data_IF_291036533226
#
_entry.id   IF_291036533226
#
_cell.length_a   1.000
_cell.length_b   1.000
_cell.length_c   1.000
_cell.angle_alpha   90.00
_cell.angle_beta   90.00
_cell.angle_gamma   90.00
#
_symmetry.space_group_name_H-M   'P 1'
#
loop_
_entity.id
_entity.type
_entity.pdbx_description
1 polymer ?
#
# COMPACT_ATOMS: atom_id res chain seq x y z
N UNK A 1 -8.30 16.81 -13.84
CA UNK A 1 -8.13 17.42 -12.18
C UNK A 1 -6.77 16.82 -12.11
N UNK A 2 -5.70 17.62 -10.82
CA UNK A 2 -4.57 17.43 -10.54
C UNK A 2 -4.83 17.10 -9.29
N UNK A 3 -4.54 15.60 -8.85
CA UNK A 3 -4.58 14.78 -7.59
C UNK A 3 -3.64 15.63 -6.48
N UNK A 4 -3.93 15.52 -5.55
CA UNK A 4 -2.88 15.97 -4.31
C UNK A 4 -1.49 15.12 -4.10
N UNK A 5 -0.46 15.86 -4.08
CA UNK A 5 0.73 14.99 -4.01
C UNK A 5 0.66 15.12 -2.29
N UNK A 6 1.06 13.39 -1.79
CA UNK A 6 1.74 13.76 -0.55
C UNK A 6 2.92 14.03 -0.59
N UNK A 7 3.46 14.84 0.65
CA UNK A 7 5.12 15.31 0.82
C UNK A 7 5.96 13.90 0.72
N UNK A 8 5.61 12.93 1.52
CA UNK A 8 6.46 11.88 1.84
C UNK A 8 6.35 10.74 0.07
N UNK A 9 5.24 10.36 0.11
CA UNK A 9 4.92 9.57 -0.94
C UNK A 9 5.00 9.64 -2.15
N UNK A 10 4.95 11.06 -2.41
CA UNK A 10 4.59 11.74 -3.83
C UNK A 10 3.39 11.70 -4.71
N UNK A 11 3.00 11.60 -5.79
CA UNK A 11 1.82 11.85 -6.29
C UNK A 11 1.69 10.25 -6.71
N UNK A 12 -0.31 10.33 -6.78
CA UNK A 12 -0.95 8.85 -6.79
C UNK A 12 -0.38 8.67 -8.40
N UNK A 13 -0.69 7.37 -8.71
CA UNK A 13 -0.24 6.84 -9.99
C UNK A 13 -1.08 5.92 -10.74
N UNK A 14 -1.00 6.20 -12.04
CA UNK A 14 -2.39 5.36 -12.65
C UNK A 14 -1.29 4.37 -13.85
N UNK A 15 -1.88 3.10 -14.09
CA UNK A 15 -1.10 2.27 -15.01
C UNK A 15 -2.04 1.28 -15.66
N UNK A 16 -2.01 1.87 -17.28
CA UNK A 16 -2.85 1.03 -17.97
C UNK A 16 -2.26 -0.26 -18.18
N UNK A 17 -2.70 -1.34 -17.25
CA UNK A 17 -1.57 -2.46 -17.22
C UNK A 17 -1.91 -3.69 -19.06
N UNK A 18 -2.89 -3.78 -18.89
CA UNK A 18 -3.49 -4.50 -19.55
C UNK A 18 -4.74 -4.23 -21.13
N UNK A 19 -4.86 -4.48 -22.12
CA UNK A 19 -5.87 -3.81 -22.78
C UNK A 19 -6.26 -5.36 -23.87
N UNK A 20 -7.21 -5.04 -24.02
CA UNK A 20 -8.72 -6.19 -24.92
C UNK A 20 -9.30 -5.53 -25.76
N UNK A 21 -9.75 -6.27 -26.66
CA UNK A 21 -10.84 -5.33 -27.49
C UNK A 21 -10.90 -6.30 -28.84
N UNK A 22 -11.63 -6.24 -29.76
CA UNK A 22 -12.07 -6.27 -31.35
C UNK A 22 -12.31 -8.25 -31.43
N UNK A 23 -12.69 -8.70 -32.57
CA UNK A 23 -12.14 -10.02 -32.57
C UNK A 23 -10.75 -10.40 -33.43
N UNK A 24 -11.26 -9.64 -34.66
CA UNK A 24 -10.60 -10.59 -35.86
C UNK A 24 -9.52 -9.10 -36.78
N UNK A 25 -8.56 -9.20 -37.33
CA UNK A 25 -7.94 -8.01 -37.77
C UNK A 25 -9.07 -7.30 -39.09
N UNK A 26 -9.79 -8.00 -39.76
CA UNK A 26 -11.07 -6.88 -40.72
C UNK A 26 -11.79 -6.67 -40.26
N UNK A 27 -12.41 -6.95 -38.94
CA UNK A 27 -13.51 -6.62 -38.29
C UNK A 27 -13.49 -5.27 -37.49
N UNK A 28 -13.85 -4.08 -37.27
CA UNK A 28 -14.31 -3.17 -37.04
C UNK A 28 -14.39 -3.27 -34.86
N UNK A 29 -13.42 -2.95 -34.40
CA UNK A 29 -13.71 -3.21 -32.64
C UNK A 29 -15.07 -2.88 -32.58
N UNK A 30 -16.03 -3.63 -31.56
CA UNK A 30 -17.47 -2.60 -30.92
C UNK A 30 -16.78 -2.68 -29.65
N UNK A 31 -16.29 -3.42 -28.95
CA UNK A 31 -16.05 -3.61 -27.41
C UNK A 31 -14.28 -3.35 -27.41
N UNK A 32 -13.51 -3.08 -25.70
CA UNK A 32 -12.54 -2.78 -25.40
C UNK A 32 -12.39 -2.92 -24.12
N UNK A 33 -11.76 -3.74 -23.15
CA UNK A 33 -11.10 -3.90 -22.04
C UNK A 33 -10.38 -3.48 -21.57
N UNK A 34 -10.56 -2.84 -20.86
CA UNK A 34 -8.64 -2.32 -19.57
C UNK A 34 -8.82 -2.28 -18.42
N UNK A 35 -7.38 -3.01 -17.85
CA UNK A 35 -7.33 -3.28 -16.57
C UNK A 35 -6.28 -1.90 -15.88
N UNK A 36 -6.74 -1.02 -15.24
CA UNK A 36 -6.03 0.01 -14.20
C UNK A 36 -5.78 -0.40 -13.36
N UNK A 37 -4.19 -0.10 -12.44
CA UNK A 37 -4.15 0.03 -11.44
C UNK A 37 -3.61 1.09 -11.13
N UNK A 38 -4.49 1.74 -9.78
CA UNK A 38 -3.92 2.99 -9.22
C UNK A 38 -3.78 2.88 -8.05
N UNK A 39 -2.60 3.40 -8.24
CA UNK A 39 -1.34 3.67 -6.41
C UNK A 39 -2.18 5.15 -5.93
N UNK A 40 -2.96 4.75 -4.85
CA UNK A 40 -3.33 5.89 -4.39
C UNK A 40 -2.60 6.45 -2.97
N UNK A 41 -2.27 7.94 -3.00
CA UNK A 41 -1.51 8.31 -1.63
C UNK A 41 -2.64 9.39 -1.25
N UNK A 42 -2.54 9.05 0.22
CA UNK A 42 -3.20 10.26 0.87
C UNK A 42 -2.88 11.45 0.68
N UNK A 43 -3.90 12.47 0.61
CA UNK A 43 -5.73 12.43 0.68
C UNK A 43 -6.20 11.77 -0.08
N UNK A 44 -5.74 10.94 -1.12
CA UNK A 44 -6.56 10.66 -2.33
C UNK A 44 -6.98 9.34 -2.32
N UNK A 45 -8.54 9.04 -1.55
CA UNK A 45 -9.21 7.35 -1.50
C UNK A 45 -10.02 7.23 -2.94
N UNK A 46 -9.98 5.99 -2.66
CA UNK A 46 -10.85 5.39 -3.59
C UNK A 46 -12.00 5.84 -4.07
N UNK A 47 -13.15 6.75 -3.56
CA UNK A 47 -14.36 7.38 -3.95
C UNK A 47 -13.64 8.33 -4.89
N UNK A 48 -12.18 9.39 -4.58
CA UNK A 48 -11.88 10.07 -5.43
C UNK A 48 -11.75 9.00 -7.11
N UNK A 49 -10.83 8.37 -6.95
CA UNK A 49 -9.86 7.37 -7.68
C UNK A 49 -11.65 7.03 -8.52
N UNK A 50 -12.66 6.51 -8.28
CA UNK A 50 -13.77 6.17 -8.90
C UNK A 50 -14.53 7.36 -9.29
N UNK A 51 -14.77 8.61 -8.59
CA UNK A 51 -15.06 9.91 -9.94
C UNK A 51 -14.06 10.33 -10.82
N UNK A 52 -12.72 9.94 -10.85
CA UNK A 52 -12.26 10.05 -11.97
C UNK A 52 -11.94 9.06 -13.22
N UNK A 53 -12.35 7.85 -12.82
CA UNK A 53 -12.96 7.20 -13.88
C UNK A 53 -14.25 7.42 -14.32
N UNK A 54 -15.30 7.73 -13.95
CA UNK A 54 -17.17 8.31 -14.52
C UNK A 54 -16.31 9.56 -15.16
N UNK A 55 -15.72 10.64 -14.98
CA UNK A 55 -16.02 11.56 -15.69
C UNK A 55 -15.16 11.42 -16.64
N UNK A 56 -14.07 10.28 -16.77
CA UNK A 56 -12.86 9.79 -18.15
C UNK A 56 -14.51 8.95 -18.79
N UNK A 57 -15.17 8.05 -18.38
CA UNK A 57 -16.44 7.00 -19.09
C UNK A 57 -17.30 8.56 -19.85
N UNK A 58 -17.96 9.66 -18.96
CA UNK A 58 -18.85 10.99 -19.36
C UNK A 58 -18.02 11.65 -20.67
N UNK A 59 -16.50 11.56 -20.21
CA UNK A 59 -15.82 12.64 -21.55
C UNK A 59 -16.16 11.68 -22.70
N UNK A 60 -15.29 10.40 -22.84
CA UNK A 60 -15.36 9.35 -23.77
C UNK A 60 -17.15 9.05 -24.98
N UNK A 61 -18.14 9.13 -23.88
CA UNK A 61 -19.46 8.94 -24.30
C UNK A 61 -20.03 10.45 -24.95
N UNK A 62 -19.52 11.28 -24.24
CA UNK A 62 -19.91 12.86 -24.87
C UNK A 62 -19.21 12.93 -26.32
N UNK A 63 -17.91 12.39 -26.87
CA UNK A 63 -17.15 12.65 -28.08
C UNK A 63 -17.28 11.57 -28.71
N UNK A 64 -17.75 10.49 -28.40
CA UNK A 64 -18.06 9.23 -29.39
C UNK A 64 -19.65 9.29 -29.54
N UNK A 65 -20.55 8.95 -30.25
CA UNK A 65 -21.34 8.77 -30.50
C UNK A 65 -21.74 7.44 -30.36
N UNK A 66 -22.47 6.65 -29.62
CA UNK A 66 -22.92 5.23 -29.65
C UNK A 66 -21.87 4.19 -28.47
N UNK A 67 -20.82 5.09 -28.25
CA UNK A 67 -19.91 4.73 -27.19
C UNK A 67 -20.46 4.79 -25.68
N UNK A 68 -20.59 3.59 -25.39
CA UNK A 68 -21.14 3.69 -23.53
C UNK A 68 -19.63 2.77 -22.40
N UNK A 69 -19.05 3.30 -21.63
CA UNK A 69 -18.34 3.13 -20.96
C UNK A 69 -19.17 2.31 -19.46
N UNK A 70 -18.69 1.39 -19.05
CA UNK A 70 -18.88 0.65 -17.28
C UNK A 70 -17.60 0.29 -16.80
N UNK A 71 -17.32 0.46 -15.87
CA UNK A 71 -16.34 -0.14 -14.62
C UNK A 71 -16.94 -1.22 -13.98
N UNK A 72 -15.71 -2.38 -13.43
CA UNK A 72 -15.32 -2.96 -11.95
C UNK A 72 -14.72 -2.47 -11.05
N UNK A 73 -14.73 -2.07 -9.69
CA UNK A 73 -13.54 -2.28 -8.70
C UNK A 73 -13.27 -3.39 -8.03
N UNK A 74 -12.45 -3.85 -8.81
CA UNK A 74 -11.80 -5.83 -8.75
C UNK A 74 -11.24 -5.93 -7.47
N UNK A 75 -10.46 -4.21 -6.65
CA UNK A 75 -9.46 -4.01 -5.47
C UNK A 75 -9.55 -3.00 -4.92
N UNK A 76 -10.06 -2.74 -3.67
CA UNK A 76 -10.08 -1.65 -2.66
C UNK A 76 -9.56 -1.60 -1.84
N UNK A 77 -8.27 -0.93 -1.97
CA UNK A 77 -6.68 -0.95 -0.84
C UNK A 77 -6.37 0.38 -0.37
N UNK A 78 -7.07 0.59 0.49
CA UNK A 78 -6.87 2.14 0.86
C UNK A 78 -5.44 2.15 1.55
N UNK A 79 -4.77 3.66 1.17
CA UNK A 79 -3.74 4.25 1.71
C UNK A 79 -3.73 4.20 2.78
N UNK A 80 -2.45 4.11 4.00
CA UNK A 80 -2.44 4.44 5.32
C UNK A 80 -1.25 5.31 5.33
N UNK A 81 -1.89 6.61 6.13
CA UNK A 81 -1.19 7.28 6.65
C UNK A 81 -0.36 6.88 7.86
N UNK A 82 0.93 7.02 8.29
CA UNK A 82 1.33 7.12 9.40
C UNK A 82 1.53 7.57 10.52
N UNK A 83 0.35 6.85 11.42
CA UNK A 83 0.20 7.74 13.04
C UNK A 83 1.34 8.41 13.56
N UNK A 84 1.41 9.26 13.49
CA UNK A 84 2.86 9.88 14.91
C UNK A 84 2.90 9.13 16.28
N UNK A 85 1.51 9.34 16.50
CA UNK A 85 0.92 8.89 17.90
C UNK A 85 0.78 7.41 18.50
N UNK A 86 1.09 6.15 17.19
CA UNK A 86 0.86 5.11 17.51
C UNK A 86 2.43 4.34 18.51
N UNK A 87 1.16 3.60 19.52
CA UNK A 87 1.98 3.64 20.80
C UNK A 87 2.89 2.14 19.96
N UNK A 88 2.29 1.19 19.15
CA UNK A 88 3.15 0.10 18.27
C UNK A 88 4.02 0.69 18.23
N UNK A 89 4.08 1.86 16.98
CA UNK A 89 5.52 2.11 16.47
C UNK A 89 6.28 2.60 17.34
N UNK A 90 6.55 3.28 18.33
CA UNK A 90 7.13 3.72 19.55
C UNK A 90 7.67 2.43 19.53
N UNK A 91 6.75 1.59 20.60
CA UNK A 91 7.40 0.17 20.70
C UNK A 91 8.69 -0.77 19.93
N UNK A 92 7.77 -0.64 18.60
CA UNK A 92 8.38 -1.23 17.63
C UNK A 92 10.18 -0.63 17.74
N UNK A 93 10.00 0.93 16.79
CA UNK A 93 11.16 1.64 17.00
C UNK A 93 12.02 1.47 18.31
N UNK A 94 11.99 1.51 19.68
CA UNK A 94 12.69 1.22 20.56
C UNK A 94 12.93 0.01 20.49
N UNK A 95 12.32 -1.07 20.40
CA UNK A 95 12.63 -2.29 20.50
C UNK A 95 13.93 -2.90 19.27
N UNK A 96 13.78 -1.87 17.87
CA UNK A 96 14.96 -1.92 16.65
C UNK A 96 16.28 -1.04 17.06
N UNK A 97 16.20 0.22 18.00
CA UNK A 97 17.18 1.17 18.20
C UNK A 97 17.83 0.23 19.52
N UNK A 98 17.41 -0.61 20.40
CA UNK A 98 17.99 -1.22 21.49
C UNK A 98 18.72 -2.79 21.20
N UNK A 99 17.73 -3.38 20.28
CA UNK A 99 18.78 -4.55 19.09
C UNK A 99 19.73 -4.01 18.45
N UNK A 100 19.80 -3.10 18.05
CA UNK A 100 20.94 -2.49 16.56
C UNK A 100 21.97 -1.42 17.28
N UNK A 101 21.59 -1.28 18.67
CA UNK A 101 23.03 -0.04 19.04
C UNK A 101 22.62 1.47 17.92
N UNK A 102 21.25 1.38 17.96
CA UNK A 102 21.54 2.80 17.01
C UNK A 102 20.42 3.29 16.71
N UNK A 103 20.28 4.63 16.20
CA UNK A 103 18.48 5.51 15.95
C UNK A 103 18.15 4.70 14.94
N UNK A 104 17.40 3.96 14.68
CA UNK A 104 16.40 3.63 13.25
C UNK A 104 15.67 4.13 12.96
N UNK A 105 15.53 4.28 11.40
CA UNK A 105 14.60 5.21 10.95
C UNK A 105 13.27 4.22 10.71
N UNK A 106 11.63 5.50 10.95
CA UNK A 106 10.77 4.76 10.06
C UNK A 106 10.56 5.50 8.99
N UNK A 107 10.68 3.99 7.76
CA UNK A 107 10.28 4.23 6.71
C UNK A 107 9.16 4.47 6.10
N UNK A 108 8.61 4.85 4.60
CA UNK A 108 7.49 4.75 4.23
C UNK A 108 7.52 3.31 3.33
N UNK A 109 6.29 2.61 3.20
CA UNK A 109 6.51 1.42 1.61
C UNK A 109 5.61 2.08 0.72
N UNK A 110 5.83 2.07 -0.16
CA UNK A 110 4.95 2.69 -1.34
C UNK A 110 4.47 1.19 -2.11
N UNK A 111 4.47 0.14 -1.43
CA UNK A 111 3.75 -1.33 -2.19
C UNK A 111 2.85 -1.22 -1.31
N UNK A 112 2.35 -2.73 -1.11
CA UNK A 112 0.78 -3.45 -0.31
C UNK A 112 1.23 -4.54 0.27
N UNK A 113 0.46 -4.27 1.59
CA UNK A 113 0.42 -5.42 2.67
C UNK A 113 -0.89 -5.46 3.32
N UNK A 114 -0.79 -6.57 3.76
CA UNK A 114 -2.04 -6.79 4.53
C UNK A 114 -2.13 -5.08 5.54
N UNK A 115 -1.35 -5.10 6.14
CA UNK A 115 -1.44 -3.68 6.67
C UNK A 115 -2.66 -3.00 6.22
N UNK A 116 -2.63 -2.73 5.45
CA UNK A 116 -3.61 -1.89 4.60
C UNK A 116 -5.01 -2.50 4.51
N UNK A 117 -5.33 -3.62 4.69
CA UNK A 117 -6.75 -4.52 4.80
C UNK A 117 -6.78 -4.34 5.82
N UNK A 118 -6.14 -3.74 7.52
CA UNK A 118 -6.13 -4.49 8.55
C UNK A 118 -6.65 -2.64 9.19
N UNK A 119 -6.16 -1.91 8.14
CA UNK A 119 -6.35 -0.55 9.19
C UNK A 119 -7.51 -0.16 8.26
N UNK A 120 -7.53 -0.14 6.73
CA UNK A 120 -9.01 0.27 5.94
C UNK A 120 -10.29 -0.37 6.48
N UNK A 121 -10.38 -1.63 6.62
CA UNK A 121 -11.58 -2.70 7.40
C UNK A 121 -12.16 -2.05 8.73
N UNK A 122 -10.59 -2.01 9.50
CA UNK A 122 -10.93 -1.99 10.86
C UNK A 122 -10.50 -0.52 11.80
N UNK A 123 -10.52 0.10 10.68
CA UNK A 123 -9.94 1.57 11.43
C UNK A 123 -9.15 1.73 11.88
N UNK A 124 -7.99 0.57 12.37
CA UNK A 124 -7.16 0.66 13.41
C UNK A 124 -6.03 1.46 12.61
N UNK A 125 -5.33 2.57 12.85
CA UNK A 125 -4.09 2.88 12.56
C UNK A 125 -3.13 2.59 13.37
N UNK A 126 -3.15 1.64 14.25
CA UNK A 126 -2.08 1.45 15.11
C UNK A 126 -1.18 0.12 15.00
N UNK A 127 -1.29 0.12 13.25
CA UNK A 127 -0.63 -0.97 12.49
C UNK A 127 0.70 -0.65 11.62
N UNK A 128 1.09 -1.07 11.49
CA UNK A 128 2.73 -1.42 10.44
C UNK A 128 3.06 -2.53 9.99
N UNK A 129 3.99 -2.45 8.63
CA UNK A 129 5.20 -3.45 8.15
C UNK A 129 6.03 -3.35 8.87
N UNK A 130 6.81 -4.58 8.87
CA UNK A 130 8.08 -4.89 9.83
C UNK A 130 8.86 -5.94 9.10
N UNK A 131 9.65 -5.93 8.57
CA UNK A 131 10.54 -7.17 8.24
C UNK A 131 12.28 -7.29 7.84
N UNK A 132 12.25 -8.36 7.56
CA UNK A 132 14.06 -8.55 7.12
C UNK A 132 14.30 -8.17 5.87
N UNK A 133 15.70 -7.92 5.45
CA UNK A 133 15.93 -7.53 4.60
C UNK A 133 15.57 -5.78 3.85
N UNK A 134 15.90 -5.79 2.32
CA UNK A 134 15.84 -4.39 2.01
C UNK A 134 14.81 -4.49 1.15
N UNK A 135 13.70 -3.32 1.08
CA UNK A 135 12.88 -3.20 -0.39
C UNK A 135 13.53 -3.30 -1.81
N UNK A 136 14.46 -2.77 -1.76
CA UNK A 136 15.26 -2.39 -2.89
C UNK A 136 15.43 -3.65 -3.90
N UNK A 137 15.64 -4.73 -3.06
CA UNK A 137 15.58 -5.97 -3.42
C UNK A 137 14.44 -6.65 -4.04
N UNK A 138 13.38 -6.27 -3.68
CA UNK A 138 11.79 -7.22 -3.73
C UNK A 138 11.38 -7.17 -4.93
N UNK A 139 10.97 -8.23 -5.57
CA UNK A 139 10.21 -8.40 -7.20
C UNK A 139 11.44 -8.10 -7.79
N UNK A 140 12.80 -8.53 -8.08
CA UNK A 140 13.88 -8.44 -8.82
C UNK A 140 14.67 -9.58 -8.88
N UNK A 141 15.32 -9.89 -10.36
CA UNK A 141 15.94 -11.22 -10.61
C UNK A 141 16.91 -11.02 -9.04
N UNK A 142 17.33 -12.43 -8.62
CA UNK A 142 18.49 -12.71 -8.10
C UNK A 142 17.69 -11.87 -6.25
N UNK A 143 16.74 -11.62 -6.05
CA UNK A 143 16.26 -11.68 -4.47
C UNK A 143 16.33 -12.48 -3.43
N UNK A 144 16.99 -11.53 -2.53
CA UNK A 144 17.45 -12.70 -1.29
C UNK A 144 17.28 -11.30 -0.24
N UNK A 145 17.06 -11.88 0.76
CA UNK A 145 17.53 -11.94 2.37
C UNK A 145 18.97 -12.01 2.93
N UNK A 146 20.06 -11.55 3.22
CA UNK A 146 20.62 -12.08 4.23
C UNK A 146 19.80 -12.43 5.59
N UNK A 147 20.82 -13.47 5.89
CA UNK A 147 20.84 -14.32 6.89
C UNK A 147 20.73 -13.30 8.71
N UNK A 148 21.75 -12.50 8.28
CA UNK A 148 22.06 -11.71 9.86
C UNK A 148 20.90 -11.01 9.72
N UNK A 149 19.48 -10.67 9.08
CA UNK A 149 18.60 -9.39 8.78
C UNK A 149 17.21 -10.30 9.16
N UNK A 150 17.41 -11.52 9.10
CA UNK A 150 16.55 -12.58 9.74
C UNK A 150 16.94 -12.80 11.52
N UNK A 151 18.21 -12.76 11.64
CA UNK A 151 17.75 -13.17 13.25
C UNK A 151 18.03 -11.84 14.08
N UNK A 152 18.39 -10.35 13.15
CA UNK A 152 18.14 -9.34 14.11
C UNK A 152 16.59 -8.87 13.33
N UNK A 153 15.35 -9.18 12.81
CA UNK A 153 14.29 -8.94 12.57
C UNK A 153 13.47 -9.71 14.39
N UNK A 154 14.25 -11.48 14.04
CA UNK A 154 13.57 -11.66 14.96
C UNK A 154 14.14 -11.71 16.14
N UNK A 155 15.15 -10.61 16.79
CA UNK A 155 15.29 -10.24 18.13
C UNK A 155 14.80 -9.47 18.25
N UNK A 156 14.46 -8.05 17.21
CA UNK A 156 13.69 -7.38 17.32
C UNK A 156 12.02 -7.30 17.85
N UNK A 157 11.40 -8.51 17.08
CA UNK A 157 9.99 -8.98 17.37
C UNK A 157 10.20 -9.87 18.80
N UNK A 158 10.97 -10.17 18.97
CA UNK A 158 11.26 -10.80 20.90
C UNK A 158 11.00 -9.64 21.31
N UNK A 159 11.89 -8.94 21.45
CA UNK A 159 11.93 -7.41 21.97
C UNK A 159 10.92 -7.18 22.33
N UNK A 160 10.28 -6.50 21.40
CA UNK A 160 8.67 -5.78 20.86
C UNK A 160 8.13 -6.28 21.65
N UNK A 161 7.64 -7.91 21.44
CA UNK A 161 6.55 -8.78 22.20
C UNK A 161 6.74 -8.64 23.34
N UNK A 162 7.96 -8.56 24.24
CA UNK A 162 8.45 -8.17 25.58
C UNK A 162 8.14 -7.20 26.36
N UNK A 163 8.55 -6.21 25.04
CA UNK A 163 7.99 -4.27 25.73
C UNK A 163 6.34 -4.57 25.63
N UNK A 164 5.50 -4.94 24.76
CA UNK A 164 4.35 -4.65 24.85
C UNK A 164 3.50 -5.86 25.24
N UNK A 165 3.82 -7.32 25.31
CA UNK A 165 2.85 -8.00 26.27
C UNK A 165 3.09 -8.19 27.69
N UNK A 166 4.17 -7.55 28.42
CA UNK A 166 4.63 -7.82 29.72
C UNK A 166 4.70 -6.46 30.37
N UNK A 167 4.13 -6.28 31.70
CA UNK A 167 4.87 -5.18 32.61
C UNK A 167 6.05 -5.42 33.17
N UNK A 168 6.60 -4.30 34.04
CA UNK A 168 7.89 -4.63 34.64
C UNK A 168 8.31 -5.79 35.70
N UNK A 169 6.88 -6.12 36.15
CA UNK A 169 6.87 -7.29 37.64
C UNK A 169 6.15 -8.38 36.44
N UNK A 170 6.41 -8.58 35.43
CA UNK A 170 6.78 -10.37 34.32
C UNK A 170 5.54 -10.53 34.01
N UNK A 171 4.32 -9.75 34.25
CA UNK A 171 2.73 -10.10 34.37
C UNK A 171 2.49 -9.72 32.89
N UNK A 172 1.33 -10.23 32.35
CA UNK A 172 0.54 -10.26 31.15
C UNK A 172 0.01 -8.54 31.46
N UNK A 173 -0.14 -7.99 30.53
CA UNK A 173 -0.62 -6.46 30.62
C UNK A 173 -2.08 -6.42 29.99
N UNK A 174 -2.97 -6.53 30.81
CA UNK A 174 -4.38 -6.54 30.62
C UNK A 174 -4.76 -5.33 29.34
#
# INVERSE_FOLDING_TARGET
MALPVHDELGPSTITFGQIEGGYRPYVVPDHAKVWVDMRLTPPTDTAAATRMVEQAIAVAEAAVPGCHGSYTVTGDRPAIERDPNSPLLAALKRAADDVTDADTTVGFFTGYTDTAVIAGKTGNRNCMSYGPGSLALAHKPNEYVPHADIVRCQQVLIALADNVLWDASGQVRA
#
